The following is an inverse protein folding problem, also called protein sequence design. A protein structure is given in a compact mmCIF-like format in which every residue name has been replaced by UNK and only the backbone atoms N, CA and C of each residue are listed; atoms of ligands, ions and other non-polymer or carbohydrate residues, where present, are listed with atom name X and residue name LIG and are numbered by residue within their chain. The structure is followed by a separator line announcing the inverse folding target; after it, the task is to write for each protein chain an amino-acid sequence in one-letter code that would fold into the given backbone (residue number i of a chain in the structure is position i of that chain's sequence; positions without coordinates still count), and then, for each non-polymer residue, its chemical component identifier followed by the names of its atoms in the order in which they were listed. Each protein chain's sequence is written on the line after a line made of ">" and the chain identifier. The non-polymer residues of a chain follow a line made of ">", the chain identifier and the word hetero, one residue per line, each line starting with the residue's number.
data_IF_938180137076
#
_entry.id   IF_938180137076
#
_cell.length_a   1.000
_cell.length_b   1.000
_cell.length_c   1.000
_cell.angle_alpha   90.00
_cell.angle_beta   90.00
_cell.angle_gamma   90.00
#
_symmetry.space_group_name_H-M   'P 1'
#
loop_
_entity.id
_entity.type
_entity.pdbx_description
1 polymer ?
#
# COMPACT_ATOMS: atom_id res chain seq x y z
N UNK A 1 -11.88 22.75 -19.26
CA UNK A 1 -12.00 21.60 -19.98
C UNK A 1 -13.75 21.06 -19.75
N UNK A 2 -14.46 21.37 -18.43
CA UNK A 2 -15.67 20.66 -17.93
C UNK A 2 -16.71 20.87 -19.36
N UNK A 3 -16.68 21.40 -19.93
CA UNK A 3 -17.75 22.20 -20.75
C UNK A 3 -17.80 21.45 -21.80
N UNK A 4 -16.85 20.52 -22.35
CA UNK A 4 -16.84 19.58 -23.06
C UNK A 4 -17.58 18.29 -23.30
N UNK A 5 -17.93 18.27 -21.42
CA UNK A 5 -18.32 17.17 -21.54
C UNK A 5 -19.99 17.08 -21.15
N UNK A 6 -20.37 18.27 -20.43
CA UNK A 6 -21.58 18.80 -20.66
C UNK A 6 -22.86 18.32 -21.52
N UNK A 7 -21.75 18.42 -23.22
CA UNK A 7 -23.04 18.43 -24.58
C UNK A 7 -22.60 16.93 -24.84
N UNK A 8 -21.73 15.96 -24.06
CA UNK A 8 -22.13 14.66 -24.54
C UNK A 8 -22.68 13.84 -23.84
N UNK A 9 -23.08 12.55 -24.33
CA UNK A 9 -24.19 11.89 -23.83
C UNK A 9 -23.67 11.11 -22.03
N UNK A 10 -24.15 10.77 -21.38
CA UNK A 10 -23.84 10.10 -19.81
C UNK A 10 -22.80 9.05 -20.14
N UNK A 11 -23.05 8.09 -21.31
CA UNK A 11 -21.96 7.13 -21.14
C UNK A 11 -20.62 6.80 -22.01
N UNK A 12 -21.38 8.12 -22.87
CA UNK A 12 -19.61 8.61 -23.52
C UNK A 12 -18.90 9.73 -22.92
N UNK A 13 -19.69 10.24 -21.33
CA UNK A 13 -18.65 11.09 -20.90
C UNK A 13 -18.49 10.51 -19.53
N UNK A 14 -18.99 9.63 -18.81
CA UNK A 14 -18.48 8.97 -18.29
C UNK A 14 -16.61 7.94 -18.08
N UNK A 15 -16.44 7.67 -19.12
CA UNK A 15 -14.99 7.03 -19.38
C UNK A 15 -13.89 8.14 -19.44
N UNK A 16 -14.30 8.72 -20.54
CA UNK A 16 -13.09 10.67 -20.03
C UNK A 16 -13.19 10.55 -18.65
N UNK A 17 -14.45 11.28 -18.52
CA UNK A 17 -14.39 11.46 -16.68
C UNK A 17 -13.63 11.08 -15.83
N UNK A 18 -13.70 9.67 -15.58
CA UNK A 18 -13.05 8.77 -15.23
C UNK A 18 -11.79 8.62 -15.01
N UNK A 19 -11.13 9.05 -15.99
CA UNK A 19 -9.73 9.02 -16.39
C UNK A 19 -9.06 10.43 -15.84
N UNK A 20 -10.13 11.80 -15.96
CA UNK A 20 -9.21 13.32 -15.15
C UNK A 20 -9.82 13.15 -14.31
N UNK A 21 -10.66 12.23 -13.24
CA UNK A 21 -10.72 12.02 -11.86
C UNK A 21 -9.96 11.32 -11.43
N UNK A 22 -9.41 9.86 -11.96
CA UNK A 22 -7.92 9.12 -11.82
C UNK A 22 -6.88 10.19 -11.73
N UNK A 23 -6.38 10.82 -12.59
CA UNK A 23 -5.27 11.36 -12.58
C UNK A 23 -5.23 12.72 -11.39
N UNK A 24 -6.63 13.27 -11.46
CA UNK A 24 -6.59 13.98 -10.06
C UNK A 24 -5.98 13.35 -8.64
N UNK A 25 -6.64 12.31 -8.55
CA UNK A 25 -6.66 11.69 -7.75
C UNK A 25 -4.73 10.60 -7.24
N UNK A 26 -4.66 10.39 -8.65
CA UNK A 26 -3.43 9.80 -7.90
C UNK A 26 -1.91 11.29 -8.06
N UNK A 27 -2.29 12.38 -8.58
CA UNK A 27 -1.70 13.32 -8.11
C UNK A 27 -2.02 13.72 -6.73
N UNK A 28 -2.65 13.67 -6.19
CA UNK A 28 -3.43 14.22 -4.88
C UNK A 28 -2.58 13.44 -4.02
N UNK A 29 -2.45 12.21 -4.46
CA UNK A 29 -1.78 10.94 -3.38
C UNK A 29 -0.16 11.06 -3.04
N UNK A 30 0.42 11.57 -4.71
CA UNK A 30 1.47 11.91 -4.96
C UNK A 30 2.18 12.99 -4.39
N UNK A 31 1.38 13.89 -4.29
CA UNK A 31 1.93 15.49 -3.79
C UNK A 31 1.66 14.92 -2.24
N UNK A 32 0.44 14.28 -1.22
CA UNK A 32 0.64 14.39 0.11
C UNK A 32 1.74 13.28 0.50
N UNK A 33 2.14 11.64 -0.34
CA UNK A 33 3.43 11.24 -0.07
C UNK A 33 4.69 11.74 -0.22
N UNK A 34 5.16 12.97 -1.45
CA UNK A 34 6.06 13.40 -1.18
C UNK A 34 6.38 14.74 0.14
N UNK A 35 5.01 15.38 0.72
CA UNK A 35 5.28 16.67 1.54
C UNK A 35 5.66 15.53 2.54
N UNK A 36 5.47 14.22 2.90
CA UNK A 36 5.79 13.08 3.45
C UNK A 36 7.44 12.48 3.50
N UNK A 37 8.23 12.90 2.09
CA UNK A 37 9.16 12.58 1.68
C UNK A 37 9.48 11.21 1.63
N UNK A 38 8.43 10.85 1.03
CA UNK A 38 7.81 9.56 0.22
C UNK A 38 7.95 9.49 -1.33
N UNK A 39 9.17 9.22 -1.94
CA UNK A 39 8.86 8.99 -3.91
C UNK A 39 8.96 7.06 -3.88
N UNK A 40 8.15 7.03 -5.36
CA UNK A 40 7.85 6.38 -5.53
C UNK A 40 8.88 6.08 -6.82
N UNK A 41 10.04 5.13 -7.09
CA UNK A 41 10.60 5.00 -8.63
C UNK A 41 9.56 4.51 -9.99
N UNK A 42 8.72 4.07 -9.23
CA UNK A 42 7.67 3.80 -10.79
C UNK A 42 5.83 3.76 -9.48
N UNK A 43 4.96 4.44 -10.29
CA UNK A 43 3.53 4.42 -10.58
C UNK A 43 3.28 3.11 -11.51
N UNK A 44 2.80 1.99 -10.92
CA UNK A 44 2.40 0.84 -11.71
C UNK A 44 0.45 0.95 -12.02
N UNK A 45 0.13 0.53 -12.93
CA UNK A 45 -1.10 0.42 -13.29
C UNK A 45 -2.03 -0.98 -13.77
N UNK A 46 -2.78 -1.19 -12.83
CA UNK A 46 -3.23 -2.43 -12.48
C UNK A 46 -3.39 -2.58 -14.64
N UNK A 47 -4.46 -1.79 -15.16
CA UNK A 47 -4.78 -2.04 -16.33
C UNK A 47 -3.84 -2.67 -17.39
N UNK A 48 -2.52 -2.11 -17.44
CA UNK A 48 -1.28 -2.39 -17.79
C UNK A 48 -0.94 -4.00 -17.81
N UNK A 49 -1.51 -4.85 -17.02
CA UNK A 49 -1.50 -6.07 -16.62
C UNK A 49 -2.12 -6.91 -17.56
N UNK A 50 -3.24 -6.37 -18.37
CA UNK A 50 -4.02 -6.80 -18.89
C UNK A 50 -4.01 -6.21 -20.42
N UNK A 51 -3.46 -4.68 -20.82
CA UNK A 51 -3.16 -4.66 -22.22
C UNK A 51 -1.89 -5.18 -22.60
N UNK A 52 -1.03 -5.43 -21.60
CA UNK A 52 0.50 -6.06 -22.10
C UNK A 52 0.37 -7.43 -22.04
N UNK A 53 -0.56 -8.01 -21.57
CA UNK A 53 -0.87 -9.63 -21.82
C UNK A 53 -0.32 -10.46 -20.70
N UNK A 54 -0.02 -9.97 -19.47
CA UNK A 54 1.16 -10.34 -18.55
C UNK A 54 0.02 -11.75 -17.27
N UNK A 55 -1.51 -11.05 -17.64
CA UNK A 55 -2.56 -11.59 -17.10
C UNK A 55 -2.53 -13.27 -17.89
N UNK A 56 -2.87 -12.99 -19.30
CA UNK A 56 -3.22 -14.27 -19.89
C UNK A 56 -1.66 -15.35 -20.12
N UNK A 57 -0.79 -14.63 -19.92
CA UNK A 57 0.49 -15.86 -19.66
C UNK A 57 0.57 -15.94 -18.47
N UNK A 58 0.29 -15.15 -17.19
CA UNK A 58 0.48 -16.21 -16.23
C UNK A 58 -0.39 -17.19 -16.50
N UNK A 59 -1.97 -17.07 -16.47
CA UNK A 59 -2.89 -17.96 -16.51
C UNK A 59 -2.91 -19.13 -17.13
N UNK A 60 -2.04 -18.59 -18.66
CA UNK A 60 -1.73 -20.18 -19.15
C UNK A 60 -0.32 -20.77 -18.56
N UNK A 61 0.28 -19.82 -17.84
CA UNK A 61 1.92 -20.78 -17.20
C UNK A 61 1.24 -21.47 -16.19
N UNK A 62 0.15 -21.28 -15.30
CA UNK A 62 -0.17 -22.24 -13.76
C UNK A 62 -1.32 -22.91 -14.67
N UNK A 63 -2.26 -22.44 -15.60
CA UNK A 63 -2.13 -23.65 -16.08
C UNK A 63 -2.15 -24.97 -16.75
N UNK A 64 -0.74 -25.15 -17.81
CA UNK A 64 0.52 -25.88 -17.94
C UNK A 64 1.06 -26.33 -16.86
N UNK A 65 1.17 -25.81 -16.02
CA UNK A 65 1.82 -26.56 -14.41
C UNK A 65 0.89 -27.40 -13.69
N UNK A 66 -0.48 -27.48 -14.29
CA UNK A 66 -1.38 -28.16 -13.40
C UNK A 66 -2.06 -27.07 -12.25
N UNK A 67 -1.86 -26.45 -11.83
CA UNK A 67 -2.29 -25.33 -10.97
C UNK A 67 -3.62 -25.09 -11.10
N UNK A 68 -4.18 -24.59 -12.19
CA UNK A 68 -5.57 -24.33 -12.87
C UNK A 68 -6.43 -25.33 -12.82
N UNK A 69 -7.70 -25.39 -12.39
CA UNK A 69 -8.54 -26.03 -12.42
C UNK A 69 -10.13 -25.61 -12.59
N UNK A 70 -10.77 -25.99 -13.55
CA UNK A 70 -12.40 -25.28 -13.74
C UNK A 70 -13.12 -26.34 -12.64
N UNK A 71 -13.82 -25.69 -11.87
CA UNK A 71 -14.68 -26.50 -10.80
C UNK A 71 -16.01 -25.16 -10.65
N UNK A 72 -17.29 -25.76 -10.49
CA UNK A 72 -18.51 -25.26 -9.91
C UNK A 72 -19.11 -23.81 -10.86
N UNK A 73 -18.32 -24.02 -12.06
CA UNK A 73 -18.61 -23.11 -12.64
C UNK A 73 -17.32 -21.69 -13.12
N UNK A 74 -16.14 -22.35 -12.25
CA UNK A 74 -15.25 -21.07 -11.80
C UNK A 74 -13.87 -21.52 -12.17
N UNK A 75 -12.96 -20.46 -12.55
CA UNK A 75 -11.53 -20.95 -12.46
C UNK A 75 -10.78 -21.00 -10.81
N UNK A 76 -10.13 -22.17 -10.98
CA UNK A 76 -9.36 -21.91 -9.36
C UNK A 76 -7.93 -22.38 -9.08
N UNK A 77 -7.70 -21.59 -8.99
CA UNK A 77 -6.09 -21.95 -8.69
C UNK A 77 -5.61 -23.18 -7.35
N UNK A 78 -5.12 -24.31 -7.76
CA UNK A 78 -5.58 -25.55 -6.95
C UNK A 78 -4.45 -25.67 -5.70
N UNK A 79 -4.64 -24.27 -5.08
CA UNK A 79 -3.41 -24.75 -3.95
C UNK A 79 -3.13 -25.24 -2.87
N UNK A 80 -4.05 -26.31 -2.67
CA UNK A 80 -4.36 -27.62 -1.93
C UNK A 80 -3.16 -28.49 -2.38
N UNK A 81 -2.89 -28.83 -4.27
CA UNK A 81 -1.75 -29.43 -4.56
C UNK A 81 -0.06 -28.84 -3.75
N UNK A 82 -0.18 -27.76 -3.10
CA UNK A 82 0.68 -26.92 -2.40
C UNK A 82 1.21 -27.05 -1.23
N UNK A 83 -0.27 -27.63 -0.53
CA UNK A 83 -0.16 -27.65 1.09
C UNK A 83 -1.03 -26.69 1.67
N UNK A 84 -1.79 -26.03 0.82
CA UNK A 84 -2.65 -25.08 1.19
C UNK A 84 -4.10 -25.75 1.84
N UNK A 85 -4.70 -24.93 2.64
CA UNK A 85 -6.31 -25.43 3.33
C UNK A 85 -7.35 -25.67 1.91
N UNK A 86 -6.85 -24.81 1.46
CA UNK A 86 -8.09 -24.82 0.30
C UNK A 86 -7.74 -24.10 -1.00
N UNK A 87 -8.41 -24.56 -2.01
CA UNK A 87 -8.78 -23.76 -3.08
C UNK A 87 -8.82 -22.10 -3.65
N UNK A 88 -8.36 -21.45 -4.13
CA UNK A 88 -8.65 -20.25 -4.17
C UNK A 88 -9.54 -19.73 -6.03
N UNK A 89 -10.23 -19.08 -5.63
CA UNK A 89 -10.98 -18.47 -6.83
C UNK A 89 -10.61 -17.61 -7.38
N UNK A 90 -10.07 -17.82 -8.75
CA UNK A 90 -9.17 -16.95 -9.38
C UNK A 90 -10.12 -16.09 -10.48
N UNK A 91 -10.78 -16.90 -10.96
CA UNK A 91 -12.21 -16.23 -12.25
C UNK A 91 -13.23 -16.87 -11.62
N UNK A 92 -14.49 -16.14 -11.59
CA UNK A 92 -15.38 -15.97 -11.10
C UNK A 92 -16.38 -16.91 -12.10
N UNK A 93 -17.57 -17.31 -11.63
CA UNK A 93 -18.74 -17.79 -12.92
C UNK A 93 -18.90 -16.99 -14.30
N UNK A 94 -19.06 -15.87 -13.16
CA UNK A 94 -19.61 -14.57 -14.70
C UNK A 94 -18.73 -14.41 -15.32
N UNK A 95 -17.14 -14.68 -15.53
CA UNK A 95 -15.63 -14.42 -16.31
C UNK A 95 -14.92 -13.60 -15.94
N UNK A 96 -15.15 -12.71 -14.70
CA UNK A 96 -14.35 -11.88 -14.16
C UNK A 96 -13.20 -12.38 -13.45
N UNK A 97 -12.10 -11.72 -13.30
CA UNK A 97 -11.45 -11.86 -12.87
C UNK A 97 -11.35 -11.44 -11.36
N UNK A 98 -10.85 -12.57 -10.60
CA UNK A 98 -10.57 -11.78 -9.03
C UNK A 98 -9.40 -10.75 -8.67
N UNK A 99 -9.45 -10.22 -7.66
CA UNK A 99 -8.61 -9.39 -6.98
C UNK A 99 -7.58 -10.18 -7.10
N UNK A 100 -7.19 -11.44 -6.72
CA UNK A 100 -6.22 -12.68 -6.15
C UNK A 100 -5.30 -12.80 -8.27
N UNK A 101 -6.71 -13.06 -9.07
CA UNK A 101 -6.03 -12.88 -10.27
C UNK A 101 -5.01 -12.00 -10.18
N UNK A 102 -5.49 -10.83 -10.87
CA UNK A 102 -4.30 -9.37 -10.37
C UNK A 102 -3.12 -9.62 -9.61
N UNK A 103 -3.28 -9.90 -8.78
CA UNK A 103 -2.16 -9.72 -7.37
C UNK A 103 -1.02 -11.03 -8.60
N UNK A 104 -1.37 -12.25 -8.80
CA UNK A 104 -0.62 -13.09 -9.34
C UNK A 104 -0.12 -12.88 -10.90
N UNK A 105 -0.93 -11.95 -11.33
CA UNK A 105 0.17 -11.03 -12.38
C UNK A 105 1.30 -10.54 -12.02
N UNK A 106 0.60 -9.78 -11.10
CA UNK A 106 1.44 -8.60 -10.71
C UNK A 106 2.85 -9.15 -10.15
N UNK A 107 2.83 -9.90 -9.22
CA UNK A 107 3.99 -10.76 -8.83
C UNK A 107 4.67 -12.08 -10.17
N UNK A 108 3.88 -12.40 -11.18
CA UNK A 108 5.00 -12.59 -12.37
C UNK A 108 5.38 -11.69 -12.79
N UNK A 109 4.75 -10.47 -13.19
CA UNK A 109 5.61 -9.38 -13.59
C UNK A 109 6.65 -8.72 -12.85
N UNK A 110 6.79 -9.05 -11.60
CA UNK A 110 8.03 -8.44 -10.35
C UNK A 110 9.08 -9.14 -10.57
N UNK A 111 8.50 -10.57 -10.60
CA UNK A 111 9.63 -11.76 -10.69
C UNK A 111 10.13 -12.19 -11.59
N UNK A 112 9.17 -12.40 -12.71
CA UNK A 112 9.76 -12.66 -14.27
C UNK A 112 10.41 -12.35 -15.40
N UNK A 113 9.34 -10.80 -15.16
CA UNK A 113 9.63 -9.70 -16.32
C UNK A 113 10.31 -9.05 -15.87
N UNK A 114 10.38 -8.51 -14.82
CA UNK A 114 11.29 -7.57 -13.92
C UNK A 114 12.55 -7.99 -13.47
N UNK A 115 12.72 -9.16 -12.58
CA UNK A 115 13.40 -10.22 -12.44
C UNK A 115 14.40 -10.06 -10.92
N UNK A 116 13.45 -8.93 -9.98
CA UNK A 116 13.22 -8.97 -8.97
C UNK A 116 13.92 -9.96 -7.97
N UNK A 117 15.74 -10.32 -7.38
CA UNK A 117 15.87 -11.20 -6.64
C UNK A 117 15.05 -11.58 -5.24
N UNK A 118 14.48 -10.32 -5.04
CA UNK A 118 13.29 -9.83 -3.62
C UNK A 118 12.36 -9.19 -4.19
N UNK A 119 11.49 -9.43 -3.33
CA UNK A 119 10.35 -8.54 -3.45
C UNK A 119 9.31 -8.59 -2.18
N UNK A 120 9.27 -7.15 -1.43
CA UNK A 120 8.69 -7.00 -0.69
C UNK A 120 7.41 -6.28 -0.43
N UNK A 121 6.55 -7.09 0.12
CA UNK A 121 4.89 -6.11 0.16
C UNK A 121 4.77 -5.72 1.34
N UNK A 122 4.38 -4.56 1.86
CA UNK A 122 3.69 -4.13 3.45
C UNK A 122 2.28 -4.04 2.63
N UNK A 123 1.49 -4.84 3.48
CA UNK A 123 0.04 -5.16 3.58
C UNK A 123 -0.51 -4.99 4.90
N UNK A 124 -1.39 -4.33 5.30
CA UNK A 124 -2.60 -4.15 6.67
C UNK A 124 -2.71 -5.65 6.88
N UNK A 125 -3.03 -5.93 8.17
CA UNK A 125 -2.93 -6.69 9.53
C UNK A 125 -4.15 -7.48 8.80
N UNK A 126 -5.29 -6.90 7.90
CA UNK A 126 -6.30 -7.47 7.33
C UNK A 126 -6.40 -8.70 6.58
N UNK A 127 -5.14 -8.71 5.75
CA UNK A 127 -4.25 -9.13 4.74
C UNK A 127 -3.51 -10.42 5.15
N UNK A 128 -3.26 -10.54 6.34
CA UNK A 128 -2.17 -11.64 6.48
C UNK A 128 -2.84 -12.84 6.08
N UNK A 129 -3.91 -13.37 6.66
CA UNK A 129 -4.90 -14.24 5.87
C UNK A 129 -4.52 -14.58 4.39
N UNK A 130 -3.63 -13.86 3.65
CA UNK A 130 -3.80 -14.08 1.95
C UNK A 130 -2.32 -14.25 1.69
N UNK A 131 -1.16 -14.07 2.64
CA UNK A 131 0.47 -14.40 2.37
C UNK A 131 0.24 -15.42 2.31
N UNK A 132 0.42 -16.71 2.28
CA UNK A 132 0.13 -18.37 2.57
C UNK A 132 -0.09 -18.64 1.22
N UNK A 133 -1.36 -18.03 0.36
CA UNK A 133 -1.85 -18.29 -0.76
C UNK A 133 -1.26 -17.71 -2.11
N UNK A 134 -0.45 -16.72 -1.43
CA UNK A 134 0.37 -16.10 -2.24
C UNK A 134 2.12 -16.43 -2.73
N UNK A 135 2.62 -17.02 -1.56
CA UNK A 135 3.54 -17.99 -1.13
C UNK A 135 3.61 -18.87 -1.97
N UNK A 136 2.31 -19.46 -2.13
CA UNK A 136 2.08 -20.91 -2.83
C UNK A 136 1.63 -20.21 -4.40
N UNK A 137 1.68 -19.53 -5.07
CA UNK A 137 1.82 -18.79 -6.42
C UNK A 137 3.05 -18.82 -6.93
N UNK A 138 4.06 -18.19 -6.10
CA UNK A 138 5.27 -17.69 -5.69
C UNK A 138 6.04 -19.33 -6.39
N UNK A 139 5.75 -20.14 -5.52
CA UNK A 139 6.56 -21.66 -5.80
C UNK A 139 5.68 -22.31 -6.86
N UNK A 140 4.59 -22.03 -7.37
CA UNK A 140 4.16 -22.40 -8.17
C UNK A 140 4.26 -21.65 -9.44
N UNK A 141 5.36 -21.10 -9.85
CA UNK A 141 6.13 -20.34 -10.58
C UNK A 141 7.30 -20.62 -10.75
N UNK A 142 7.99 -21.17 -10.07
CA UNK A 142 9.15 -22.02 -9.83
C UNK A 142 9.93 -21.14 -9.08
N UNK A 143 9.51 -20.07 -8.35
CA UNK A 143 10.44 -19.20 -7.84
C UNK A 143 10.16 -19.41 -6.00
N UNK A 144 11.37 -19.33 -5.44
CA UNK A 144 11.88 -19.39 -3.78
C UNK A 144 10.69 -18.72 -3.04
N UNK A 145 9.72 -19.57 -2.65
CA UNK A 145 8.66 -18.09 -1.77
C UNK A 145 8.93 -17.49 -0.69
N UNK A 146 10.67 -17.92 -0.27
CA UNK A 146 10.83 -16.80 0.93
C UNK A 146 12.02 -15.33 0.15
N UNK A 147 11.74 -15.52 -1.31
CA UNK A 147 11.87 -14.18 -2.42
C UNK A 147 10.88 -13.29 -2.12
N UNK A 148 9.60 -13.99 -1.73
CA UNK A 148 8.39 -13.01 -1.16
C UNK A 148 8.56 -12.70 0.62
N UNK A 149 8.70 -11.76 0.55
CA UNK A 149 8.56 -10.74 2.08
C UNK A 149 7.55 -10.14 2.19
N UNK A 150 6.88 -10.65 3.03
CA UNK A 150 4.98 -9.35 3.47
C UNK A 150 5.78 -9.05 4.78
N UNK A 151 5.62 -7.61 4.91
CA UNK A 151 5.60 -6.88 6.54
C UNK A 151 3.80 -6.74 6.58
N UNK A 152 3.65 -6.80 7.20
CA UNK A 152 2.08 -6.69 8.15
C UNK A 152 2.19 -5.58 8.84
N UNK A 153 1.93 -4.70 8.65
CA UNK A 153 1.67 -3.45 8.99
C UNK A 153 0.22 -3.10 9.70
N UNK A 154 -0.04 -2.85 11.14
CA UNK A 154 -0.93 -2.87 11.90
C UNK A 154 -1.67 -1.84 11.92
N UNK A 155 -3.19 -1.53 12.44
CA UNK A 155 -3.80 -0.29 12.14
C UNK A 155 -3.34 0.30 13.50
N UNK A 156 -3.22 2.02 12.92
CA UNK A 156 -3.02 2.75 13.98
C UNK A 156 -4.34 3.56 14.48
N UNK A 157 -4.48 3.87 15.94
CA UNK A 157 -5.00 4.86 16.70
C UNK A 157 -4.47 6.15 16.67
N UNK A 158 -5.62 7.01 15.80
CA UNK A 158 -5.50 8.22 16.61
C UNK A 158 -5.73 8.61 18.01
N UNK A 159 -5.46 9.72 18.74
CA UNK A 159 -5.39 10.26 19.57
C UNK A 159 -5.21 11.63 19.69
N UNK A 160 -5.78 12.46 21.10
CA UNK A 160 -5.47 13.68 20.83
C UNK A 160 -5.55 14.04 23.01
N UNK A 161 -4.22 13.74 23.92
CA UNK A 161 -4.20 13.41 24.71
C UNK A 161 -5.00 11.57 24.91
N UNK A 162 -5.71 12.09 26.21
CA UNK A 162 -6.82 10.59 26.48
C UNK A 162 -8.06 10.40 25.38
N UNK A 163 -8.28 11.48 24.69
CA UNK A 163 -9.44 10.88 23.65
C UNK A 163 -9.21 11.20 22.43
N UNK A 164 -9.74 9.42 22.07
CA UNK A 164 -9.61 8.95 20.86
C UNK A 164 -10.40 9.80 19.99
N UNK A 165 -9.43 10.24 18.75
CA UNK A 165 -10.15 10.71 17.67
C UNK A 165 -11.09 10.13 16.53
N UNK A 166 -12.16 10.16 17.22
CA UNK A 166 -13.20 9.75 16.24
C UNK A 166 -13.62 10.22 15.06
N UNK A 167 -13.10 8.86 13.50
CA UNK A 167 -13.75 9.20 12.32
C UNK A 167 -15.47 9.15 12.22
N UNK A 168 -15.53 10.56 11.98
CA UNK A 168 -17.18 10.22 11.92
C UNK A 168 -17.91 10.05 10.88
N UNK A 169 -18.41 8.74 11.23
CA UNK A 169 -19.00 7.73 10.39
C UNK A 169 -20.61 8.56 9.90
N UNK A 170 -20.84 9.71 10.27
CA UNK A 170 -22.42 10.18 10.07
C UNK A 170 -22.35 11.33 9.06
N UNK A 171 -20.92 11.87 9.33
CA UNK A 171 -20.63 12.83 8.06
C UNK A 171 -19.77 13.08 7.07
N UNK A 172 -19.18 11.56 7.12
CA UNK A 172 -17.86 11.26 5.99
C UNK A 172 -17.13 11.81 6.30
N UNK A 173 -16.47 12.59 7.53
CA UNK A 173 -14.94 12.90 8.02
C UNK A 173 -14.15 11.88 8.12
N UNK A 174 -13.54 11.42 7.19
CA UNK A 174 -12.19 10.84 6.95
C UNK A 174 -11.00 11.48 7.42
N UNK A 175 -10.16 10.93 8.15
CA UNK A 175 -8.92 11.74 8.38
C UNK A 175 -8.22 11.54 7.36
N UNK A 176 -7.54 12.59 6.91
CA UNK A 176 -6.75 12.61 5.92
C UNK A 176 -4.89 12.51 6.84
N UNK A 177 -4.36 11.74 5.64
CA UNK A 177 -2.77 12.24 6.07
C UNK A 177 -2.31 13.35 6.06
N UNK A 178 -2.42 14.09 5.00
CA UNK A 178 -2.25 15.72 5.03
C UNK A 178 -2.82 16.35 6.14
N UNK A 179 -3.81 16.31 6.55
CA UNK A 179 -4.05 16.75 7.71
C UNK A 179 -3.23 16.56 9.19
N UNK A 180 -3.37 15.49 9.56
CA UNK A 180 -2.23 14.83 10.47
C UNK A 180 -1.13 15.77 10.14
N UNK A 181 -0.14 15.14 8.68
CA UNK A 181 1.14 16.08 8.65
C UNK A 181 1.02 17.54 9.05
N UNK A 182 0.18 18.52 8.03
CA UNK A 182 -0.41 19.82 8.80
C UNK A 182 -0.51 20.00 9.87
N UNK A 183 -1.34 19.16 10.90
CA UNK A 183 -1.59 19.58 12.15
C UNK A 183 0.35 19.33 13.11
N UNK A 184 0.82 18.55 12.99
CA UNK A 184 1.78 18.08 13.80
C UNK A 184 3.33 18.30 13.06
N UNK A 185 3.12 18.40 11.63
CA UNK A 185 4.59 17.85 11.08
C UNK A 185 5.36 17.10 10.33
N UNK A 186 6.06 17.12 9.18
CA UNK A 186 6.50 15.60 8.78
C UNK A 186 7.82 15.00 9.10
N UNK A 187 8.36 15.68 10.28
CA UNK A 187 9.35 15.23 11.32
C UNK A 187 9.06 14.17 12.69
N UNK A 188 7.53 14.93 12.84
CA UNK A 188 6.85 14.36 14.14
C UNK A 188 6.21 13.04 13.53
N UNK A 189 5.42 12.72 12.61
CA UNK A 189 4.82 11.80 11.89
C UNK A 189 5.56 10.84 11.32
N UNK A 190 6.96 11.22 10.75
CA UNK A 190 7.99 10.26 9.99
C UNK A 190 8.40 9.41 11.49
N UNK A 191 8.69 10.30 12.66
CA UNK A 191 9.73 9.56 13.61
C UNK A 191 8.25 8.38 14.46
N UNK A 192 7.42 9.09 14.93
CA UNK A 192 6.46 8.40 15.52
C UNK A 192 5.67 6.96 14.70
N UNK A 193 5.58 7.30 13.81
CA UNK A 193 5.25 6.23 12.54
C UNK A 193 6.64 4.83 12.38
N UNK A 194 7.40 5.32 12.71
CA UNK A 194 8.85 4.91 12.51
C UNK A 194 9.46 4.29 13.94
N UNK A 195 8.64 4.78 14.91
CA UNK A 195 9.42 4.42 16.54
C UNK A 195 8.77 3.43 16.90
N UNK A 196 7.94 2.57 16.61
CA UNK A 196 7.54 1.34 16.58
C UNK A 196 7.83 0.51 15.26
N UNK A 197 7.68 -0.76 15.40
CA UNK A 197 7.72 -1.99 14.78
C UNK A 197 6.50 -2.37 13.68
N UNK A 198 6.02 -2.51 12.56
CA UNK A 198 5.08 -2.16 11.88
C UNK A 198 3.86 -3.47 12.11
N UNK A 199 4.35 -4.62 12.74
CA UNK A 199 3.91 -5.43 13.52
C UNK A 199 3.15 -5.18 15.16
N UNK A 200 3.21 -3.90 15.59
CA UNK A 200 2.90 -3.76 16.59
C UNK A 200 1.38 -2.77 16.36
N UNK A 201 0.71 -2.92 17.45
CA UNK A 201 -0.30 -1.28 17.57
C UNK A 201 0.70 -0.19 17.81
N UNK A 202 -0.08 0.90 17.44
CA UNK A 202 0.11 2.02 17.74
C UNK A 202 -1.47 3.05 17.97
N UNK A 203 -0.33 3.91 19.29
CA UNK A 203 -1.65 4.89 18.99
C UNK A 203 -0.15 6.26 19.11
N UNK A 204 -1.29 7.02 18.15
CA UNK A 204 -0.76 8.19 17.81
C UNK A 204 -1.12 9.52 18.48
N UNK A 205 -0.69 10.25 19.20
CA UNK A 205 -0.80 11.31 20.19
C UNK A 205 -0.55 12.54 19.65
N UNK A 206 -1.57 12.93 18.78
CA UNK A 206 -0.88 14.06 18.33
C UNK A 206 -0.96 15.40 19.35
N UNK A 207 -1.26 15.37 20.40
CA UNK A 207 -0.74 16.32 21.70
C UNK A 207 0.40 16.64 21.53
N UNK A 208 0.78 15.27 21.84
CA UNK A 208 2.10 14.93 22.08
C UNK A 208 3.49 15.13 20.87
N UNK A 209 2.93 14.72 20.03
CA UNK A 209 3.94 15.33 18.55
C UNK A 209 3.48 17.01 18.18
N UNK A 210 3.26 17.51 19.00
CA UNK A 210 3.20 19.21 18.94
C UNK A 210 3.54 19.51 20.31
N UNK A 211 4.01 18.80 21.09
CA UNK A 211 4.80 19.40 22.81
C UNK A 211 5.83 19.85 22.22
N UNK A 212 6.69 20.99 22.65
CA UNK A 212 7.69 21.13 22.85
C UNK A 212 8.44 21.45 24.23
N UNK A 213 8.21 19.58 24.92
CA UNK A 213 9.28 19.11 26.08
C UNK A 213 9.86 17.92 25.61
N UNK A 214 10.25 17.72 27.40
CA UNK A 214 11.31 16.17 27.00
C UNK A 214 10.56 15.08 26.53
N UNK A 215 9.22 14.97 26.68
CA UNK A 215 8.58 14.10 26.21
C UNK A 215 7.91 13.38 24.82
N UNK A 216 8.28 14.98 24.03
CA UNK A 216 8.38 14.46 22.72
C UNK A 216 9.92 13.94 22.32
N UNK A 217 9.74 13.06 22.09
CA UNK A 217 11.24 12.14 21.28
C UNK A 217 11.89 13.13 19.70
N UNK A 218 10.55 13.65 19.28
CA UNK A 218 10.99 14.61 18.18
C UNK A 218 11.86 15.70 18.68
N UNK A 219 10.92 16.64 19.50
CA UNK A 219 11.60 17.47 20.12
C UNK A 219 12.93 17.36 20.60
N UNK A 220 12.98 16.46 21.82
CA UNK A 220 14.13 16.15 21.93
C UNK A 220 15.32 15.96 21.39
N UNK A 221 15.35 14.86 20.71
CA UNK A 221 16.47 14.68 19.29
C UNK A 221 16.69 15.86 18.69
N UNK A 222 15.64 16.38 18.63
CA UNK A 222 16.14 17.91 17.85
C UNK A 222 16.86 19.00 18.38
N UNK A 223 16.29 18.97 19.56
CA UNK A 223 16.74 19.84 20.53
C UNK A 223 18.45 19.47 21.08
N UNK A 224 18.38 18.44 21.25
CA UNK A 224 19.81 17.32 21.53
C UNK A 224 20.58 17.76 20.35
N UNK A 225 20.34 17.84 18.94
CA UNK A 225 21.18 18.14 17.98
C UNK A 225 21.40 19.49 18.42
N UNK A 226 20.80 20.55 18.16
CA UNK A 226 21.04 21.84 18.70
C UNK A 226 22.04 22.32 19.66
N UNK A 227 22.19 21.70 20.43
CA UNK A 227 22.51 21.96 21.36
C UNK A 227 23.92 21.67 21.18
N UNK A 228 24.16 20.26 20.67
CA UNK A 228 26.05 19.73 19.92
C UNK A 228 26.16 21.01 18.64
N UNK A 229 25.48 21.41 18.61
CA UNK A 229 25.96 22.06 17.50
C UNK A 229 26.36 23.18 18.00
N UNK A 230 25.38 24.15 18.49
CA UNK A 230 25.86 25.21 19.19
C UNK A 230 27.28 25.20 20.24
N UNK A 231 27.61 24.29 20.77
CA UNK A 231 28.52 24.19 21.22
C UNK A 231 29.87 24.21 20.80
N UNK A 232 29.82 23.24 19.14
CA UNK A 232 30.71 23.16 18.39
C UNK A 232 30.84 23.93 17.79
N UNK A 233 30.04 25.33 17.09
CA UNK A 233 30.00 26.70 16.62
C UNK A 233 30.97 27.41 17.88
N UNK A 234 30.54 27.56 19.24
CA UNK A 234 31.08 28.40 20.39
C UNK A 234 32.59 27.98 20.41
N UNK A 235 32.95 26.69 20.22
CA UNK A 235 34.25 26.11 20.27
C UNK A 235 35.44 27.00 18.97
N UNK A 236 34.49 27.35 17.42
CA UNK A 236 35.50 27.62 16.87
C UNK A 236 35.61 29.36 16.95
N UNK A 237 34.60 29.77 17.80
CA UNK A 237 34.76 31.61 18.29
C UNK A 237 35.94 31.87 19.37
N UNK A 238 36.86 30.84 19.96
CA UNK A 238 37.76 30.95 20.93
C UNK A 238 38.77 30.16 20.40
#
# INVERSE_FOLDING_TARGET
>A
EGDKFLSLPEPEAVLPLGRVGLEKMINLIKSDLESLGVSFDVWFSEQSLYDNGQYQTVMSLLRQGGYIAEKENATWFVSTALGEDKDNVVVRGDGSPTYFATDIAYHYNKFLERKFDKVINIWGADHQGHISRMKAVVGALGISPERLEVIISQMVTLRRGDELVRISKRSGDIITLREVVDEVGVDACRFFFLSRSADSQMDFDLELAKKESADNPVYYVQYAHARIVSILRLAQER
#
